data_IF_769739555764
#
_entry.id   IF_769739555764
#
_cell.length_a   1.000
_cell.length_b   1.000
_cell.length_c   1.000
_cell.angle_alpha   90.00
_cell.angle_beta   90.00
_cell.angle_gamma   90.00
#
_symmetry.space_group_name_H-M   'P 1'
#
loop_
_entity.id
_entity.type
_entity.pdbx_description
1 polymer ?
#
# COMPACT_ATOMS: atom_id res chain seq x y z
N UNK A 1 3.67 9.85 0.34
CA UNK A 1 1.68 9.73 0.86
C UNK A 1 1.42 9.42 1.74
N UNK A 2 2.44 8.90 2.80
CA UNK A 2 1.85 8.71 3.92
C UNK A 2 1.16 9.71 5.21
N UNK A 3 2.34 10.59 5.61
CA UNK A 3 1.51 11.61 6.21
C UNK A 3 0.66 12.73 6.46
N UNK A 4 0.07 12.45 4.94
CA UNK A 4 -0.83 12.96 4.62
C UNK A 4 -1.90 13.02 5.32
N UNK A 5 -2.60 11.48 5.15
CA UNK A 5 -3.54 10.58 5.79
C UNK A 5 -3.28 10.83 7.54
N UNK A 6 -2.26 11.34 8.30
CA UNK A 6 -2.47 11.19 9.71
C UNK A 6 -3.04 12.22 10.53
N UNK A 7 -3.86 12.95 9.61
CA UNK A 7 -5.33 13.91 10.13
C UNK A 7 -6.44 13.31 10.13
N UNK A 8 -6.72 12.64 9.06
CA UNK A 8 -7.78 11.53 8.88
C UNK A 8 -7.80 10.57 9.62
N UNK A 9 -6.17 9.77 10.12
CA UNK A 9 -6.47 8.71 10.92
C UNK A 9 -6.55 9.26 12.20
N UNK A 10 -5.78 10.37 12.62
CA UNK A 10 -5.81 11.10 14.55
C UNK A 10 -7.07 11.50 14.38
N UNK A 11 -8.29 12.00 13.71
CA UNK A 11 -9.50 13.03 13.94
C UNK A 11 -10.76 11.77 13.70
N UNK A 12 -10.53 11.10 11.94
CA UNK A 12 -11.47 10.17 12.14
C UNK A 12 -11.38 9.05 12.59
N UNK A 13 -10.18 8.39 12.48
CA UNK A 13 -9.96 6.98 12.77
C UNK A 13 -10.28 6.17 11.31
N UNK A 14 -9.93 7.42 10.54
CA UNK A 14 -9.47 6.47 9.18
C UNK A 14 -8.70 5.90 8.67
N UNK A 15 -9.42 3.93 8.15
CA UNK A 15 -8.56 3.09 8.38
C UNK A 15 -8.28 2.55 9.62
N UNK A 16 -8.16 3.23 10.53
CA UNK A 16 -7.74 2.79 12.29
C UNK A 16 -8.83 3.47 12.94
N UNK A 17 -9.78 2.57 13.21
CA UNK A 17 -10.74 3.41 14.32
C UNK A 17 -10.15 3.24 15.95
N UNK A 18 -9.41 2.04 16.00
CA UNK A 18 -9.10 1.40 17.34
C UNK A 18 -7.45 2.14 18.03
N UNK A 19 -6.67 1.88 16.74
CA UNK A 19 -4.99 1.94 16.86
C UNK A 19 -4.48 3.38 16.20
N UNK A 20 -5.20 4.49 16.32
CA UNK A 20 -4.74 5.70 15.79
C UNK A 20 -3.78 6.06 15.38
N UNK A 21 -2.95 6.34 16.62
CA UNK A 21 -1.23 6.46 16.28
C UNK A 21 -0.17 5.21 15.30
N UNK A 22 -0.49 4.41 15.88
CA UNK A 22 0.10 3.43 15.12
C UNK A 22 -0.63 3.02 14.23
N UNK A 23 -1.55 3.52 13.44
CA UNK A 23 -2.01 3.40 12.51
C UNK A 23 -1.31 3.99 11.29
N UNK A 24 -1.21 5.63 11.75
CA UNK A 24 -0.59 6.50 11.28
C UNK A 24 1.14 5.82 10.76
N UNK A 25 1.51 5.33 11.51
CA UNK A 25 2.91 4.64 11.63
C UNK A 25 2.76 3.68 10.41
N UNK A 26 2.01 2.77 10.87
CA UNK A 26 1.56 1.60 9.10
C UNK A 26 0.97 1.76 8.58
N UNK A 27 0.24 2.64 8.35
CA UNK A 27 -0.11 3.34 7.21
C UNK A 27 1.09 4.54 6.46
N UNK A 28 1.80 4.90 6.85
CA UNK A 28 2.52 6.11 6.52
C UNK A 28 3.89 4.90 5.87
N UNK A 29 4.36 3.27 6.35
CA UNK A 29 5.13 2.14 5.52
C UNK A 29 4.21 2.04 4.83
N UNK A 30 2.92 1.62 4.49
CA UNK A 30 2.36 0.84 3.94
C UNK A 30 2.40 1.99 2.44
N UNK A 31 2.12 3.07 2.71
CA UNK A 31 1.72 3.85 1.52
C UNK A 31 3.25 4.36 0.77
N UNK A 32 4.24 4.39 1.66
CA UNK A 32 5.75 4.43 0.90
C UNK A 32 5.97 3.44 -0.05
N UNK A 33 5.47 1.83 0.94
CA UNK A 33 5.74 0.65 -0.46
C UNK A 33 4.91 0.84 -1.73
N UNK A 34 3.61 1.52 -1.42
CA UNK A 34 3.40 1.36 -2.93
C UNK A 34 3.30 2.67 -3.94
N UNK A 35 4.24 3.40 -3.62
CA UNK A 35 5.18 4.77 -4.36
C UNK A 35 6.29 3.79 -5.00
N UNK A 36 6.80 2.77 -5.39
CA UNK A 36 7.79 2.25 -6.00
C UNK A 36 6.97 2.08 -7.14
N UNK A 37 5.90 0.66 -7.15
CA UNK A 37 4.95 0.37 -8.49
C UNK A 37 4.29 1.44 -8.88
N UNK A 38 3.86 2.51 -8.17
CA UNK A 38 2.91 3.76 -8.64
C UNK A 38 4.21 4.16 -9.89
N UNK A 39 5.33 4.32 -9.24
CA UNK A 39 6.35 5.35 -10.09
C UNK A 39 6.40 4.15 -11.17
N UNK A 40 7.15 3.25 -11.13
CA UNK A 40 7.60 1.93 -12.07
C UNK A 40 6.47 2.36 -12.79
N UNK A 41 4.99 2.04 -12.93
CA UNK A 41 4.15 1.59 -14.14
C UNK A 41 4.11 3.35 -14.53
N UNK A 42 3.91 4.10 -14.37
CA UNK A 42 3.75 5.47 -14.76
C UNK A 42 5.15 5.75 -15.34
N UNK A 43 6.64 5.27 -15.36
CA UNK A 43 7.66 5.26 -16.30
C UNK A 43 7.63 4.50 -17.46
N UNK A 44 6.96 3.11 -17.11
CA UNK A 44 6.62 2.14 -18.16
C UNK A 44 5.52 3.04 -19.36
N UNK A 45 4.95 3.53 -18.53
CA UNK A 45 3.77 4.05 -19.45
C UNK A 45 3.57 5.74 -20.40
N UNK A 46 4.86 5.79 -20.45
CA UNK A 46 6.30 7.28 -20.47
C UNK A 46 5.20 8.37 -19.93
N UNK A 47 4.88 8.29 -18.56
CA UNK A 47 4.77 9.64 -17.82
C UNK A 47 3.04 9.40 -18.17
N UNK A 48 2.02 8.40 -18.65
CA UNK A 48 0.76 8.49 -18.60
C UNK A 48 0.54 7.47 -16.92
N UNK A 49 -1.06 8.90 -16.54
CA UNK A 49 -1.07 8.81 -15.19
C UNK A 49 -2.28 7.65 -14.66
N UNK A 50 -3.13 7.22 -16.05
CA UNK A 50 -3.93 6.18 -15.94
C UNK A 50 -3.73 4.96 -15.53
N UNK A 51 -2.48 4.41 -15.97
CA UNK A 51 -2.32 2.97 -15.14
C UNK A 51 -1.58 3.34 -13.99
N UNK A 52 -1.30 4.13 -13.48
CA UNK A 52 -1.17 3.97 -11.79
C UNK A 52 -2.06 4.15 -11.04
N UNK A 53 -3.09 5.44 -11.70
CA UNK A 53 -4.62 5.90 -11.27
C UNK A 53 -5.41 4.30 -10.72
N UNK A 54 -5.44 3.42 -12.07
CA UNK A 54 -6.02 2.46 -12.47
C UNK A 54 -5.40 1.17 -10.68
N UNK A 55 -4.58 1.51 -10.87
CA UNK A 55 -3.43 0.29 -9.65
C UNK A 55 -3.72 1.21 -8.25
N UNK A 56 -3.76 2.33 -8.47
CA UNK A 56 -4.30 3.08 -6.96
C UNK A 56 -5.62 2.34 -6.52
N UNK A 57 -6.56 2.52 -7.38
CA UNK A 57 -7.73 2.11 -7.13
C UNK A 57 -8.36 0.80 -6.85
N UNK A 58 -6.95 -0.42 -7.81
CA UNK A 58 -7.34 -1.70 -7.22
C UNK A 58 -7.01 -1.92 -5.50
N UNK A 59 -5.65 -1.37 -5.55
CA UNK A 59 -5.30 -1.65 -3.92
C UNK A 59 -6.23 -1.41 -3.11
N UNK A 60 -7.22 -0.35 -2.97
CA UNK A 60 -8.02 0.30 -2.38
C UNK A 60 -8.99 -0.51 -2.14
N UNK A 61 -9.54 -1.56 -3.38
CA UNK A 61 -10.33 -2.00 -3.60
C UNK A 61 -9.93 -3.73 -2.65
N UNK A 62 -8.57 -4.06 -2.84
CA UNK A 62 -8.28 -5.33 -2.13
C UNK A 62 -8.13 -5.04 -0.78
N UNK A 63 -7.29 -3.92 -0.05
CA UNK A 63 -7.20 -3.80 0.91
C UNK A 63 -8.64 -3.81 2.02
N UNK A 64 -9.51 -3.47 1.65
CA UNK A 64 -10.87 -3.54 2.23
C UNK A 64 -11.46 -4.61 1.80
N UNK A 65 -11.37 -5.59 1.37
CA UNK A 65 -11.85 -6.91 1.22
C UNK A 65 -11.19 -7.71 1.96
N UNK A 66 -9.72 -7.87 2.66
CA UNK A 66 -9.31 -8.53 3.79
C UNK A 66 -9.53 -7.99 4.84
N UNK A 67 -10.29 -6.71 5.16
CA UNK A 67 -11.03 -6.44 6.38
C UNK A 67 -12.38 -7.29 6.89
N UNK A 68 -12.95 -6.97 5.55
CA UNK A 68 -14.58 -7.71 5.55
C UNK A 68 -14.28 -9.27 5.58
N UNK A 69 -13.19 -9.94 4.77
CA UNK A 69 -13.09 -11.38 4.60
C UNK A 69 -12.90 -12.19 6.53
N UNK A 70 -12.36 -11.57 6.85
CA UNK A 70 -12.08 -11.91 8.56
C UNK A 70 -12.71 -11.82 9.30
N UNK A 71 -12.49 -12.88 10.39
CA UNK A 71 -13.41 -13.17 11.89
C UNK A 71 -12.19 -12.50 12.91
N UNK A 72 -11.73 -12.18 13.01
CA UNK A 72 -10.89 -11.80 14.23
C UNK A 72 -11.06 -10.29 14.76
N UNK A 73 -10.91 -9.92 15.46
CA UNK A 73 -11.48 -8.82 16.35
C UNK A 73 -11.28 -7.14 15.52
N UNK A 74 -11.69 -6.44 15.59
CA UNK A 74 -12.10 -5.33 15.02
C UNK A 74 -10.43 -4.75 15.01
N UNK A 75 -9.71 -4.09 16.23
CA UNK A 75 -8.36 -4.01 16.72
C UNK A 75 -7.34 -4.93 15.89
N UNK A 76 -7.56 -5.89 16.38
CA UNK A 76 -6.14 -7.10 15.60
C UNK A 76 -6.26 -6.73 14.18
N UNK A 77 -7.42 -6.30 13.33
CA UNK A 77 -7.29 -6.58 12.18
C UNK A 77 -6.57 -5.53 11.49
N UNK A 78 -6.65 -4.36 11.90
CA UNK A 78 -5.77 -2.92 11.80
C UNK A 78 -4.58 -2.89 12.17
N UNK A 79 -3.93 -4.04 12.88
CA UNK A 79 -2.34 -4.19 13.24
C UNK A 79 -2.36 -5.74 12.43
N UNK A 80 -2.46 -6.84 12.70
CA UNK A 80 -2.64 -7.91 11.37
C UNK A 80 -2.46 -7.77 10.56
N UNK A 81 -3.27 -7.25 9.95
CA UNK A 81 -3.97 -7.65 8.17
C UNK A 81 -3.51 -6.73 7.27
N UNK A 82 -4.59 -6.72 5.97
CA UNK A 82 -3.88 -6.35 4.60
C UNK A 82 -3.32 -4.33 5.26
N UNK A 83 -4.21 -4.17 5.92
CA UNK A 83 -3.60 -2.18 6.38
C UNK A 83 -2.17 -2.73 7.30
N UNK A 84 -2.35 -3.41 8.40
CA UNK A 84 -1.16 -3.55 9.02
C UNK A 84 0.13 -4.08 8.34
N UNK A 85 0.52 -5.34 9.30
CA UNK A 85 1.54 -6.22 9.27
C UNK A 85 1.88 -7.27 8.02
N UNK A 86 0.62 -7.99 7.89
CA UNK A 86 0.68 -8.53 6.52
C UNK A 86 0.41 -8.06 5.56
N UNK A 87 -0.07 -6.89 5.21
CA UNK A 87 -0.07 -5.91 3.82
C UNK A 87 1.33 -5.48 4.11
N UNK A 88 2.60 -5.21 5.07
CA UNK A 88 3.43 -4.21 4.87
C UNK A 88 4.57 -5.83 4.21
N UNK A 89 4.22 -6.70 4.92
CA UNK A 89 4.99 -7.44 4.43
C UNK A 89 5.31 -8.12 2.73
N UNK A 90 3.60 -8.40 2.60
CA UNK A 90 3.35 -8.62 1.22
C UNK A 90 3.89 -7.62 0.51
N UNK A 91 3.89 -6.69 0.52
CA UNK A 91 4.31 -5.07 -0.24
C UNK A 91 5.66 -4.91 -0.28
N UNK A 92 6.59 -5.70 0.93
CA UNK A 92 7.93 -5.79 0.81
C UNK A 92 8.60 -6.61 -0.29
N UNK A 93 7.74 -7.86 0.23
CA UNK A 93 8.22 -8.52 -0.91
C UNK A 93 7.43 -8.34 -2.45
N UNK A 94 6.37 -8.06 -2.66
CA UNK A 94 6.00 -7.44 -4.12
C UNK A 94 7.24 -6.22 -5.00
N UNK A 95 7.20 -5.74 -4.36
CA UNK A 95 8.47 -4.28 -4.34
C UNK A 95 9.60 -4.98 -5.08
N UNK A 96 10.02 -6.21 -4.19
CA UNK A 96 11.52 -7.01 -4.24
C UNK A 96 11.18 -7.57 -5.76
N UNK A 97 10.25 -8.65 -5.46
CA UNK A 97 9.93 -9.36 -7.21
C UNK A 97 10.03 -8.04 -8.52
N UNK A 98 9.18 -7.29 -8.19
CA UNK A 98 9.04 -5.45 -8.89
C UNK A 98 10.34 -5.52 -9.81
N UNK A 99 10.98 -5.52 -8.76
CA UNK A 99 12.71 -4.77 -8.49
C UNK A 99 13.31 -5.39 -9.55
N UNK A 100 13.48 -6.90 -9.05
CA UNK A 100 14.15 -7.96 -9.44
C UNK A 100 13.71 -8.89 -11.27
N UNK A 101 12.41 -8.61 -11.37
CA UNK A 101 12.03 -9.39 -12.36
C UNK A 101 12.00 -7.92 -13.27
N UNK A 102 11.49 -7.04 -13.28
CA UNK A 102 11.31 -5.50 -14.09
C UNK A 102 12.88 -4.63 -14.63
N UNK A 103 13.36 -4.20 -13.11
CA UNK A 103 14.52 -3.91 -13.03
C UNK A 103 15.81 -4.73 -14.13
N UNK A 104 15.33 -5.87 -14.41
CA UNK A 104 16.22 -6.74 -15.30
C UNK A 104 16.41 -6.13 -17.16
N UNK A 105 14.44 -5.85 -16.84
CA UNK A 105 13.97 -5.36 -18.13
C UNK A 105 14.80 -3.62 -18.30
N UNK A 106 15.00 -3.36 -17.80
CA UNK A 106 15.17 -1.69 -18.10
C UNK A 106 16.63 -1.48 -17.78
N UNK A 107 17.51 -2.27 -16.91
CA UNK A 107 18.55 -1.94 -17.12
C UNK A 107 19.32 -3.33 -18.09
N UNK A 108 18.98 -3.47 -18.73
CA UNK A 108 19.50 -4.76 -20.22
C UNK A 108 19.45 -4.43 -21.42
N UNK A 109 18.89 -3.45 -21.60
CA UNK A 109 18.41 -2.53 -22.70
C UNK A 109 20.01 -1.99 -22.97
N UNK A 110 20.82 -2.48 -24.38
CA UNK A 110 22.22 -1.92 -24.61
C UNK A 110 22.21 -0.53 -24.82
#
# INVERSE_FOLDING_TARGET
MGLWHASAIIILGHNYQFNRIVGVVLFTMLTTLFTYPQLLVTNMAGGNVLPAASFHGAINAILALTMIATRLPGEDREILLGLGLMGIISWIIANILFHVLIGRVIFSKP
#
